data_IF_207756264770
#
_entry.id   IF_207756264770
#
_cell.length_a   1.000
_cell.length_b   1.000
_cell.length_c   1.000
_cell.angle_alpha   90.00
_cell.angle_beta   90.00
_cell.angle_gamma   90.00
#
_symmetry.space_group_name_H-M   'P 1'
#
loop_
_entity.id
_entity.type
_entity.pdbx_description
1 polymer ?
#
# COMPACT_ATOMS: atom_id res chain seq x y z
N UNK A 1 10.06 8.38 10.51
CA UNK A 1 9.61 7.04 11.52
C UNK A 1 9.25 5.94 10.24
N UNK A 2 9.57 5.04 10.47
CA UNK A 2 9.12 3.52 10.25
C UNK A 2 8.03 3.02 10.88
N UNK A 3 6.97 2.23 10.08
CA UNK A 3 5.94 1.82 10.94
C UNK A 3 6.04 0.30 10.13
N UNK A 4 6.50 -0.95 11.38
CA UNK A 4 6.42 -2.24 10.48
C UNK A 4 5.58 -2.19 11.12
N UNK A 5 4.86 -3.67 9.95
CA UNK A 5 3.57 -3.74 10.15
C UNK A 5 3.68 -5.59 9.87
N UNK A 6 3.21 -6.35 10.63
CA UNK A 6 3.35 -8.02 10.20
C UNK A 6 2.01 -8.50 9.92
N UNK A 7 1.92 -8.22 8.83
CA UNK A 7 0.98 -8.69 8.06
C UNK A 7 1.17 -10.38 7.21
N UNK A 8 -0.01 -11.08 7.67
CA UNK A 8 0.14 -12.27 6.57
C UNK A 8 -0.67 -11.96 5.28
N UNK A 9 -0.34 -13.18 4.08
CA UNK A 9 -0.31 -13.07 3.05
C UNK A 9 -2.45 -12.34 2.78
N UNK A 10 -2.83 -12.64 2.93
CA UNK A 10 -4.11 -12.34 3.14
C UNK A 10 -4.31 -10.63 3.50
N UNK A 11 -3.59 -10.62 4.56
CA UNK A 11 -3.70 -8.84 4.87
C UNK A 11 -2.98 -8.04 3.85
N UNK A 12 -2.41 -8.83 3.51
CA UNK A 12 -1.50 -8.20 2.11
C UNK A 12 -1.72 -7.89 0.98
N UNK A 13 -2.70 -8.88 0.70
CA UNK A 13 -3.50 -8.93 -0.34
C UNK A 13 -4.70 -7.97 -0.08
N UNK A 14 -5.48 -8.12 1.23
CA UNK A 14 -6.64 -6.66 1.57
C UNK A 14 -6.07 -5.62 1.54
N UNK A 15 -4.73 -5.20 1.73
CA UNK A 15 -4.38 -3.84 2.03
C UNK A 15 -4.02 -3.44 0.76
N UNK A 16 -3.38 -4.05 -0.52
CA UNK A 16 -2.62 -4.12 -1.92
C UNK A 16 -3.67 -3.41 -2.77
N UNK A 17 -5.26 -4.63 -2.48
CA UNK A 17 -6.50 -3.70 -3.20
C UNK A 17 -6.85 -2.60 -2.52
N UNK A 18 -6.72 -2.29 -1.07
CA UNK A 18 -7.54 -0.91 -0.86
C UNK A 18 -5.93 0.35 -1.32
N UNK A 19 -5.31 0.30 -1.64
CA UNK A 19 -4.26 0.95 -2.11
C UNK A 19 -4.71 1.62 -3.33
N UNK A 20 -4.95 0.83 -4.26
CA UNK A 20 -5.72 0.86 -5.64
C UNK A 20 -7.01 1.78 -5.56
N UNK A 21 -7.95 0.32 -4.88
CA UNK A 21 -9.05 0.76 -5.19
C UNK A 21 -9.49 2.25 -4.34
N UNK A 22 -8.93 2.77 -3.55
CA UNK A 22 -8.87 4.22 -2.45
C UNK A 22 -8.27 5.21 -3.21
N UNK A 23 -9.48 6.25 -3.67
CA UNK A 23 -9.35 7.37 -4.20
C UNK A 23 -9.84 8.88 -3.18
N UNK A 24 -8.24 9.40 -2.93
CA UNK A 24 -8.42 10.34 -1.95
C UNK A 24 -9.55 11.46 -2.42
N UNK A 25 -10.22 11.70 -1.18
CA UNK A 25 -11.16 13.01 -1.63
C UNK A 25 -11.22 14.23 -0.55
N UNK A 26 -9.85 14.23 -0.08
CA UNK A 26 -10.30 15.47 0.58
C UNK A 26 -10.46 16.93 0.43
N UNK A 27 -10.58 17.15 -0.70
CA UNK A 27 -10.82 18.39 -0.93
C UNK A 27 -9.45 19.71 -1.11
N UNK A 28 -8.36 18.60 -0.91
CA UNK A 28 -6.93 19.55 -1.27
C UNK A 28 -6.80 18.77 -2.30
N UNK A 29 -5.78 19.40 -3.32
CA UNK A 29 -5.67 18.53 -4.75
C UNK A 29 -4.13 18.37 -4.14
N UNK A 30 -3.42 19.27 -3.25
CA UNK A 30 -1.96 18.81 -2.95
C UNK A 30 -1.84 17.61 -2.05
N UNK A 31 -3.38 17.69 -1.49
CA UNK A 31 -2.99 16.39 0.33
C UNK A 31 -3.40 15.09 -0.61
N UNK A 32 -4.55 15.15 -1.83
CA UNK A 32 -4.92 13.89 -2.89
C UNK A 32 -3.84 13.10 -3.00
N UNK A 33 -2.87 14.40 -4.02
CA UNK A 33 -1.47 13.74 -4.59
C UNK A 33 -0.62 13.04 -3.59
N UNK A 34 -0.60 13.50 -2.73
CA UNK A 34 0.14 13.55 -1.40
C UNK A 34 0.09 11.80 -1.18
N UNK A 35 -1.09 11.86 -1.33
CA UNK A 35 -2.01 10.64 -0.18
C UNK A 35 -1.80 9.16 -1.53
N UNK A 36 -2.43 9.72 -2.63
CA UNK A 36 -1.83 8.84 -3.86
C UNK A 36 -0.84 7.84 -3.74
N UNK A 37 0.56 9.35 -3.82
CA UNK A 37 1.86 8.47 -4.38
C UNK A 37 2.57 8.08 -2.97
N UNK A 38 1.82 7.94 -1.56
CA UNK A 38 2.19 7.12 -0.69
C UNK A 38 1.84 6.10 -0.55
N UNK A 39 -0.17 5.34 -1.00
CA UNK A 39 -0.44 3.92 -1.57
C UNK A 39 -0.05 3.93 -2.61
N UNK A 40 0.60 4.34 -4.01
CA UNK A 40 1.37 3.98 -4.87
C UNK A 40 2.70 3.31 -4.11
N UNK A 41 3.50 4.29 -3.40
CA UNK A 41 4.95 3.39 -2.72
C UNK A 41 4.75 2.22 -1.25
N UNK A 42 3.69 2.25 -0.91
CA UNK A 42 2.85 1.14 -0.37
C UNK A 42 2.58 0.29 -0.86
N UNK A 43 1.65 0.09 -2.16
CA UNK A 43 1.49 -0.90 -2.72
C UNK A 43 2.75 -1.55 -4.04
N UNK A 44 3.81 -0.99 -4.14
CA UNK A 44 5.04 -1.37 -4.56
C UNK A 44 6.09 -2.39 -3.40
N UNK A 45 6.30 -1.69 -2.10
CA UNK A 45 6.36 -2.37 -1.20
C UNK A 45 6.02 -4.05 -0.39
N UNK A 46 4.94 -3.70 -0.70
CA UNK A 46 3.71 -5.18 -0.36
C UNK A 46 4.26 -5.75 -1.42
N UNK A 47 4.02 -5.81 -2.82
CA UNK A 47 4.18 -6.39 -4.05
C UNK A 47 5.99 -6.92 -4.12
N UNK A 48 6.63 -6.07 -3.35
CA UNK A 48 8.17 -6.71 -3.37
C UNK A 48 7.97 -7.31 -1.90
N UNK A 49 7.37 -7.11 -1.19
CA UNK A 49 7.69 -8.00 0.37
C UNK A 49 7.02 -9.12 -0.05
N UNK A 50 5.79 -9.63 -0.52
CA UNK A 50 5.22 -10.86 -1.35
C UNK A 50 6.18 -11.73 -2.38
N UNK A 51 6.74 -11.01 -3.26
CA UNK A 51 7.96 -11.75 -3.97
C UNK A 51 8.67 -12.40 -3.13
N UNK A 52 9.13 -12.19 -2.01
CA UNK A 52 10.29 -12.62 -1.02
C UNK A 52 9.61 -13.49 0.00
N UNK A 53 8.50 -13.87 -0.01
CA UNK A 53 7.36 -14.60 0.59
C UNK A 53 7.22 -15.94 0.14
N UNK A 54 6.96 -15.79 -1.42
CA UNK A 54 7.35 -17.54 -1.99
C UNK A 54 8.24 -18.29 -1.68
N UNK A 55 8.57 -19.01 -1.12
CA UNK A 55 9.65 -20.04 -1.77
C UNK A 55 9.23 -20.99 -2.95
N UNK A 56 10.84 -20.84 -3.57
CA UNK A 56 11.00 -22.05 -4.56
C UNK A 56 10.47 -23.27 -4.22
#
# INVERSE_FOLDING_TARGET
MLIDLELNYNDMEALLRHCHDYKPRSGDAREDRRLMSALEALAEAIDLARLHTEPD
#
